data_IF_242387365079
#
_entry.id   IF_242387365079
#
_cell.length_a   1.000
_cell.length_b   1.000
_cell.length_c   1.000
_cell.angle_alpha   90.00
_cell.angle_beta   90.00
_cell.angle_gamma   90.00
#
_symmetry.space_group_name_H-M   'P 1'
#
loop_
_entity.id
_entity.type
_entity.pdbx_description
1 polymer ?
#
# COMPACT_ATOMS: atom_id res chain seq x y z
N UNK A 1 6.42 43.94 -7.00
CA UNK A 1 6.44 43.96 -5.67
C UNK A 1 7.05 45.46 -5.07
N UNK A 2 6.53 46.48 -4.84
CA UNK A 2 7.27 47.40 -4.01
C UNK A 2 7.87 47.42 -3.03
N UNK A 3 9.17 46.93 -2.43
CA UNK A 3 9.53 46.51 -1.32
C UNK A 3 9.92 47.80 -0.52
N UNK A 4 9.57 48.28 0.55
CA UNK A 4 9.40 49.01 1.69
C UNK A 4 10.23 50.14 1.62
N UNK A 5 9.87 51.48 0.94
CA UNK A 5 10.55 52.55 0.30
C UNK A 5 9.96 53.87 1.09
N UNK A 6 10.62 54.57 1.29
CA UNK A 6 10.03 56.16 2.03
C UNK A 6 9.85 56.90 0.61
N UNK A 7 8.66 58.06 0.93
CA UNK A 7 9.05 59.06 0.02
C UNK A 7 9.30 60.56 0.41
N UNK A 8 9.09 60.49 2.03
CA UNK A 8 9.67 61.44 2.83
C UNK A 8 10.00 60.90 3.86
N UNK A 9 10.63 62.28 4.86
CA UNK A 9 11.12 61.78 6.66
C UNK A 9 9.82 61.08 7.02
N UNK A 10 10.00 60.66 7.83
CA UNK A 10 9.52 60.05 9.43
C UNK A 10 10.44 60.72 10.30
N UNK A 11 9.95 61.31 11.36
CA UNK A 11 10.30 62.30 12.57
C UNK A 11 9.86 62.66 13.10
N UNK A 12 9.56 62.81 14.88
CA UNK A 12 8.60 63.38 15.75
C UNK A 12 8.44 65.19 15.48
N UNK A 13 9.67 65.77 14.91
CA UNK A 13 9.18 67.13 14.47
C UNK A 13 9.33 67.31 13.08
N UNK A 14 8.85 66.86 12.11
CA UNK A 14 8.88 66.94 10.82
C UNK A 14 7.68 66.42 10.26
N UNK A 15 6.90 67.10 9.42
CA UNK A 15 5.43 66.72 8.73
C UNK A 15 5.78 65.67 7.87
N UNK A 16 5.38 64.41 8.34
CA UNK A 16 5.31 63.33 7.96
C UNK A 16 4.37 62.85 6.51
N UNK A 17 4.51 61.93 5.83
CA UNK A 17 3.33 61.90 4.55
C UNK A 17 2.67 60.48 5.15
N UNK A 18 1.28 60.12 5.11
CA UNK A 18 0.54 59.32 6.21
C UNK A 18 0.86 58.16 5.08
N UNK A 19 1.30 57.97 4.25
CA UNK A 19 1.23 56.71 3.08
C UNK A 19 3.02 55.88 4.12
N UNK A 20 3.81 56.83 4.11
CA UNK A 20 5.14 56.74 4.89
C UNK A 20 5.00 56.11 6.40
N UNK A 21 4.00 56.67 7.65
CA UNK A 21 3.85 56.10 8.29
C UNK A 21 2.91 54.83 8.40
N UNK A 22 2.33 54.37 7.33
CA UNK A 22 1.73 53.46 7.04
C UNK A 22 2.68 52.41 7.03
N UNK A 23 3.34 52.44 6.21
CA UNK A 23 4.41 51.80 5.42
C UNK A 23 5.41 51.15 6.66
N UNK A 24 5.77 52.33 6.98
CA UNK A 24 6.74 52.26 8.65
C UNK A 24 6.11 51.18 9.68
N UNK A 25 5.33 51.61 10.14
CA UNK A 25 4.04 50.57 11.10
C UNK A 25 4.09 49.11 10.63
N UNK A 26 3.89 49.27 9.38
CA UNK A 26 3.48 47.46 8.92
C UNK A 26 4.90 47.28 9.10
N UNK A 27 5.84 47.62 8.47
CA UNK A 27 7.51 47.19 8.45
C UNK A 27 7.37 47.03 9.89
N UNK A 28 7.63 47.89 10.84
CA UNK A 28 8.30 47.61 12.11
C UNK A 28 7.29 46.68 13.18
N UNK A 29 6.22 46.11 12.84
CA UNK A 29 5.10 44.88 13.15
C UNK A 29 5.96 44.36 12.23
N UNK A 30 6.00 44.09 11.58
CA UNK A 30 7.15 42.61 10.88
C UNK A 30 7.88 42.45 10.98
N UNK A 31 8.59 43.26 11.54
CA UNK A 31 9.74 42.98 12.19
C UNK A 31 10.02 42.73 13.76
N UNK A 32 8.70 42.70 14.70
CA UNK A 32 8.37 42.80 16.41
C UNK A 32 8.76 44.23 16.70
N UNK A 33 9.01 45.53 16.08
CA UNK A 33 9.48 46.40 16.76
C UNK A 33 7.86 47.19 17.20
N UNK A 34 7.03 46.92 16.49
CA UNK A 34 5.46 48.12 16.41
C UNK A 34 4.63 46.92 17.01
N UNK A 35 3.88 47.49 18.56
CA UNK A 35 2.68 46.84 18.93
C UNK A 35 1.20 46.86 18.04
N UNK A 36 0.84 46.23 17.69
CA UNK A 36 -0.48 46.64 16.87
C UNK A 36 -1.78 46.84 17.74
N UNK A 37 -2.38 48.11 17.18
CA UNK A 37 -3.30 48.44 18.65
C UNK A 37 -3.80 47.78 18.05
N UNK A 38 -5.57 47.97 19.41
CA UNK A 38 -6.74 47.53 19.12
C UNK A 38 -7.92 47.34 17.61
N UNK A 39 -7.37 48.93 17.98
CA UNK A 39 -8.57 49.43 16.53
C UNK A 39 -7.69 50.13 15.40
N UNK A 40 -6.33 49.03 15.22
CA UNK A 40 -5.50 48.72 14.02
C UNK A 40 -4.50 49.76 13.75
N UNK A 41 -3.61 49.45 12.67
CA UNK A 41 -2.85 50.58 12.09
C UNK A 41 -3.44 51.52 11.37
N UNK A 42 -3.06 52.88 11.86
CA UNK A 42 -3.60 54.37 11.53
C UNK A 42 -2.16 54.86 10.06
N UNK A 43 -2.71 55.63 9.16
CA UNK A 43 -1.81 56.28 8.68
C UNK A 43 -1.62 57.87 9.46
N UNK A 44 -1.53 58.06 10.94
CA UNK A 44 -1.03 59.26 12.21
C UNK A 44 0.00 58.44 12.50
N UNK A 45 1.19 59.63 12.50
CA UNK A 45 2.19 59.63 13.18
C UNK A 45 1.90 59.52 15.05
N UNK A 46 2.46 58.36 15.60
CA UNK A 46 1.88 58.28 17.20
C UNK A 46 3.44 58.02 17.64
N UNK A 47 3.59 58.37 18.87
CA UNK A 47 4.88 58.25 20.26
C UNK A 47 5.51 56.35 19.89
N UNK A 48 4.23 55.69 19.23
CA UNK A 48 4.34 54.13 19.68
C UNK A 48 5.25 54.08 18.23
N UNK A 49 5.02 54.38 17.25
CA UNK A 49 6.02 54.83 15.90
C UNK A 49 7.58 55.38 16.00
N UNK A 50 7.80 56.32 17.14
CA UNK A 50 8.96 56.70 17.18
C UNK A 50 9.62 56.11 17.98
N UNK A 51 8.36 55.35 19.11
CA UNK A 51 9.68 54.63 19.70
C UNK A 51 10.21 53.83 19.50
N UNK A 52 8.92 52.51 18.01
CA UNK A 52 9.55 51.33 17.26
C UNK A 52 10.58 51.94 16.97
N UNK A 53 10.86 53.01 16.04
CA UNK A 53 12.07 53.09 14.86
C UNK A 53 13.43 53.32 16.19
N UNK A 54 13.00 54.04 17.06
CA UNK A 54 14.32 54.32 17.90
C UNK A 54 14.61 52.31 18.43
N UNK A 55 14.15 51.59 18.97
CA UNK A 55 14.12 50.77 19.41
C UNK A 55 14.73 49.50 18.08
N UNK A 56 13.88 49.96 17.28
CA UNK A 56 14.79 49.01 15.65
C UNK A 56 16.42 49.66 15.87
N UNK A 57 16.42 50.89 15.84
CA UNK A 57 18.16 51.70 15.81
C UNK A 57 19.10 51.43 16.58
N UNK A 58 18.57 51.10 17.65
CA UNK A 58 19.15 50.40 18.72
C UNK A 58 19.36 49.09 19.02
N UNK A 59 18.24 48.09 18.55
CA UNK A 59 18.60 46.85 18.25
C UNK A 59 19.83 46.30 17.66
N UNK A 60 19.64 47.44 16.03
CA UNK A 60 20.72 46.66 15.00
C UNK A 60 21.69 47.67 14.73
N UNK A 61 22.59 48.47 16.09
CA UNK A 61 23.35 49.29 15.98
C UNK A 61 23.20 50.15 14.84
N UNK A 62 22.16 50.71 14.58
CA UNK A 62 22.19 51.80 13.78
C UNK A 62 22.44 53.33 14.20
N UNK A 63 22.39 54.14 13.92
CA UNK A 63 22.20 55.96 14.53
C UNK A 63 20.96 55.82 15.21
N UNK A 64 21.00 56.13 16.63
CA UNK A 64 19.21 56.54 17.11
C UNK A 64 19.05 57.89 17.50
N UNK A 65 18.74 58.19 16.38
CA UNK A 65 17.83 59.82 15.84
C UNK A 65 16.39 59.43 15.69
N UNK A 66 16.30 58.61 15.94
CA UNK A 66 14.04 58.32 16.04
C UNK A 66 13.51 59.01 14.82
N UNK A 67 14.56 59.14 13.22
CA UNK A 67 13.77 58.95 12.19
C UNK A 67 14.44 58.39 11.53
N UNK A 68 13.64 58.25 10.11
CA UNK A 68 13.28 57.44 9.01
C UNK A 68 13.85 58.48 7.85
N UNK A 69 14.29 58.33 7.09
CA UNK A 69 14.92 59.16 5.81
C UNK A 69 14.81 58.56 4.34
N UNK A 70 14.01 58.86 3.32
CA UNK A 70 14.19 57.92 2.12
C UNK A 70 16.10 57.37 1.92
N UNK A 71 15.75 56.64 1.51
CA UNK A 71 17.29 56.21 1.00
C UNK A 71 18.46 56.36 2.29
N UNK A 72 18.07 56.29 3.34
CA UNK A 72 18.86 56.56 4.69
C UNK A 72 18.79 54.90 5.50
N UNK A 73 19.77 55.11 6.62
CA UNK A 73 20.33 54.09 7.19
C UNK A 73 19.07 53.02 7.42
N UNK A 74 18.46 53.60 8.17
CA UNK A 74 16.95 52.92 8.97
C UNK A 74 16.31 52.43 7.97
N UNK A 75 16.10 53.01 6.82
CA UNK A 75 15.67 52.71 5.59
C UNK A 75 16.00 51.37 5.02
N UNK A 76 17.27 51.13 4.42
CA UNK A 76 17.57 50.33 4.31
C UNK A 76 17.72 49.09 5.02
N UNK A 77 17.80 49.60 6.41
CA UNK A 77 18.28 48.00 7.20
C UNK A 77 16.98 47.64 7.13
N UNK A 78 15.56 48.42 7.17
CA UNK A 78 14.46 47.51 7.51
C UNK A 78 14.07 47.16 5.65
N UNK A 79 14.75 47.21 5.30
CA UNK A 79 14.11 46.88 3.45
C UNK A 79 15.52 45.64 3.58
N UNK A 80 16.13 45.64 3.82
CA UNK A 80 17.46 44.68 3.74
C UNK A 80 16.52 43.38 4.52
N UNK A 81 16.49 43.64 5.82
CA UNK A 81 16.22 42.75 6.86
C UNK A 81 15.07 41.72 6.37
N UNK A 82 13.60 42.80 5.64
CA UNK A 82 12.39 42.69 5.03
C UNK A 82 12.91 40.89 4.02
N UNK A 83 13.64 41.78 3.31
CA UNK A 83 14.23 40.89 2.05
C UNK A 83 14.65 39.89 2.38
N UNK A 84 15.79 40.05 3.14
CA UNK A 84 16.56 38.17 3.77
C UNK A 84 15.61 37.75 4.18
N UNK A 85 14.64 38.15 4.75
CA UNK A 85 13.29 37.49 5.14
C UNK A 85 12.54 36.54 4.32
N UNK A 86 11.96 37.40 3.14
CA UNK A 86 11.48 36.68 2.76
C UNK A 86 12.34 35.94 1.73
N UNK A 87 13.56 36.07 0.98
CA UNK A 87 14.59 35.05 0.79
C UNK A 87 14.83 33.78 1.33
N UNK A 88 15.07 34.03 2.72
CA UNK A 88 15.14 32.83 3.73
C UNK A 88 13.56 31.87 3.66
N UNK A 89 12.64 32.41 2.93
CA UNK A 89 11.33 31.51 3.17
C UNK A 89 10.81 31.47 1.93
N UNK A 90 11.48 31.99 0.76
CA UNK A 90 11.22 31.44 -0.42
C UNK A 90 12.10 30.17 -0.53
N UNK A 91 13.77 30.15 -0.07
CA UNK A 91 14.49 29.34 -0.32
C UNK A 91 14.10 27.88 0.23
N UNK A 92 13.24 28.15 1.90
CA UNK A 92 12.36 26.88 2.41
C UNK A 92 10.93 26.44 1.60
N UNK A 93 10.77 26.73 0.37
CA UNK A 93 9.68 26.53 -0.54
C UNK A 93 10.19 25.24 -1.49
N UNK A 94 9.29 24.11 -1.37
CA UNK A 94 9.65 22.86 -1.85
C UNK A 94 9.16 22.31 -3.34
N UNK A 95 9.69 21.33 -3.82
CA UNK A 95 9.22 20.99 -5.23
C UNK A 95 8.47 21.75 -6.25
N UNK A 96 9.61 23.11 -6.35
CA UNK A 96 9.34 24.22 -7.48
C UNK A 96 8.80 25.59 -7.23
N UNK A 97 7.78 25.70 -5.86
CA UNK A 97 7.28 26.59 -5.12
C UNK A 97 8.51 27.69 -4.62
N UNK A 98 8.76 28.02 -5.56
CA UNK A 98 9.79 29.33 -5.00
C UNK A 98 9.78 31.17 -4.41
N UNK A 99 8.26 31.13 -5.05
CA UNK A 99 7.67 32.23 -5.21
C UNK A 99 6.57 32.46 -4.05
N UNK A 100 7.23 33.23 -2.93
CA UNK A 100 5.94 34.40 -2.08
C UNK A 100 5.23 34.78 -2.63
N UNK A 101 3.78 34.89 -2.61
CA UNK A 101 2.51 35.47 -2.92
C UNK A 101 1.50 35.68 -1.90
N UNK A 102 0.78 36.84 -1.60
CA UNK A 102 -0.51 37.13 -1.07
C UNK A 102 -1.52 36.57 -2.06
N UNK A 103 -2.35 35.91 -2.11
CA UNK A 103 -3.31 34.71 -2.78
C UNK A 103 -4.66 35.07 -2.10
N UNK A 104 -5.64 35.38 -2.26
CA UNK A 104 -7.14 35.21 -2.12
C UNK A 104 -7.47 33.63 -1.94
N UNK A 105 -8.32 32.94 -1.32
CA UNK A 105 -8.97 32.29 -1.22
C UNK A 105 -9.41 31.26 -2.84
N UNK A 106 -9.98 32.34 -3.17
CA UNK A 106 -10.39 32.35 -4.94
C UNK A 106 -9.64 31.98 -5.83
N UNK A 107 -8.45 32.41 -5.55
CA UNK A 107 -6.92 32.60 -6.14
C UNK A 107 -6.43 30.96 -5.98
N UNK A 108 -6.33 31.00 -4.73
CA UNK A 108 -6.06 29.42 -4.35
C UNK A 108 -6.48 28.12 -4.71
N UNK A 109 -8.05 28.25 -4.72
CA UNK A 109 -8.53 27.30 -5.70
C UNK A 109 -8.14 27.52 -7.13
N UNK A 110 -8.47 28.02 -7.67
CA UNK A 110 -7.61 28.50 -9.54
C UNK A 110 -6.21 27.78 -9.36
N UNK A 111 -5.51 27.97 -8.73
CA UNK A 111 -4.21 27.25 -8.52
C UNK A 111 -4.17 25.32 -8.06
N UNK A 112 -5.14 25.44 -7.26
CA UNK A 112 -5.72 23.57 -7.22
C UNK A 112 -6.01 23.19 -8.46
N UNK A 113 -7.45 23.63 -8.93
CA UNK A 113 -7.45 23.42 -10.52
C UNK A 113 -6.99 23.05 -11.55
N UNK A 114 -5.83 24.13 -11.61
CA UNK A 114 -4.55 23.97 -12.46
C UNK A 114 -3.35 22.82 -11.92
N UNK A 115 -3.29 22.23 -10.86
CA UNK A 115 -2.44 21.37 -11.05
C UNK A 115 -1.70 21.17 -10.10
N UNK A 116 -1.75 22.67 -9.02
CA UNK A 116 -0.68 22.94 -7.81
C UNK A 116 -1.58 22.06 -6.76
N UNK A 117 -0.61 21.62 -5.48
CA UNK A 117 -0.98 20.43 -4.52
C UNK A 117 -1.78 21.46 -3.63
N UNK A 118 -1.60 22.42 -3.11
CA UNK A 118 -2.07 24.01 -2.32
C UNK A 118 -1.79 23.00 -0.82
N UNK A 119 -0.33 22.24 -0.49
CA UNK A 119 -0.42 21.76 0.55
C UNK A 119 0.07 22.53 2.00
N UNK A 120 0.01 22.47 2.74
CA UNK A 120 0.80 23.54 4.04
C UNK A 120 2.12 22.64 4.04
N UNK A 121 3.56 23.91 4.08
CA UNK A 121 4.99 23.66 4.18
C UNK A 121 4.84 23.75 5.27
N UNK A 122 5.60 21.81 5.82
CA UNK A 122 6.02 21.56 7.71
C UNK A 122 7.18 22.62 8.12
N UNK A 123 7.98 23.23 7.60
CA UNK A 123 8.53 23.77 7.89
C UNK A 123 8.69 25.51 8.10
N UNK A 124 7.54 25.96 7.38
CA UNK A 124 7.42 27.36 7.18
C UNK A 124 5.49 27.97 7.48
N UNK A 125 5.15 26.40 7.54
CA UNK A 125 3.22 27.02 8.15
C UNK A 125 2.44 27.43 7.00
N UNK A 126 3.34 27.73 5.83
CA UNK A 126 2.46 28.29 4.67
C UNK A 126 2.12 27.58 3.80
N UNK A 127 0.92 28.35 2.99
CA UNK A 127 0.28 27.27 1.92
C UNK A 127 1.96 27.19 0.72
N UNK A 128 1.93 25.83 -0.24
CA UNK A 128 2.47 25.68 -1.51
C UNK A 128 1.37 25.53 -2.82
N UNK A 129 1.91 25.44 -4.03
CA UNK A 129 1.46 25.47 -4.86
C UNK A 129 2.37 24.94 -5.75
N UNK A 130 3.10 24.01 -5.61
CA UNK A 130 3.89 23.16 -6.30
C UNK A 130 2.85 22.49 -7.09
N UNK A 131 3.20 22.20 -8.45
CA UNK A 131 3.45 21.02 -9.36
C UNK A 131 3.80 19.81 -8.79
N UNK A 132 2.98 18.40 -8.29
CA UNK A 132 3.79 17.66 -7.83
C UNK A 132 5.36 17.09 -8.31
N UNK A 133 6.04 16.90 -6.97
CA UNK A 133 7.51 16.15 -7.58
C UNK A 133 6.31 14.97 -8.58
N UNK A 134 6.95 15.11 -9.49
CA UNK A 134 6.84 14.06 -10.82
C UNK A 134 7.50 13.36 -9.99
N UNK A 135 7.63 12.35 -9.08
CA UNK A 135 7.97 11.54 -8.71
C UNK A 135 7.60 9.91 -9.53
N UNK A 136 8.10 10.14 -10.91
CA UNK A 136 8.13 8.91 -12.00
C UNK A 136 8.99 7.72 -11.98
N UNK A 137 8.27 6.76 -11.94
CA UNK A 137 8.73 5.63 -12.44
C UNK A 137 8.43 4.72 -11.13
N UNK A 138 8.87 3.68 -10.44
CA UNK A 138 8.74 2.92 -9.19
C UNK A 138 9.95 3.22 -7.67
N UNK A 139 9.82 2.42 -6.88
CA UNK A 139 10.66 2.46 -5.74
C UNK A 139 9.88 1.11 -5.09
N UNK A 140 10.73 0.68 -4.20
CA UNK A 140 11.11 -0.78 -3.28
C UNK A 140 10.56 0.34 -1.84
N UNK A 141 9.05 -0.10 -1.80
CA UNK A 141 8.46 -0.37 -0.29
C UNK A 141 9.33 -0.71 1.18
N UNK A 142 9.92 0.18 2.08
CA UNK A 142 10.33 -0.33 3.34
C UNK A 142 9.98 -0.23 4.25
N UNK A 143 9.73 -0.74 4.81
CA UNK A 143 9.43 -0.89 6.92
C UNK A 143 10.38 -0.64 7.71
N UNK A 144 10.05 0.03 8.92
CA UNK A 144 10.97 0.23 10.07
C UNK A 144 11.10 -1.63 10.50
N UNK A 145 9.86 -2.41 10.08
CA UNK A 145 10.09 -3.91 10.75
C UNK A 145 9.76 -4.43 12.31
N UNK A 146 9.08 -3.17 12.73
CA UNK A 146 8.66 -3.25 14.17
C UNK A 146 7.19 -3.57 14.24
N UNK A 147 6.79 -4.06 15.21
CA UNK A 147 5.62 -4.46 15.52
C UNK A 147 4.21 -3.15 15.68
N UNK A 148 5.01 -2.03 15.45
CA UNK A 148 3.98 -1.05 14.51
C UNK A 148 3.74 -0.69 13.67
N UNK A 149 4.16 -1.45 12.48
CA UNK A 149 3.96 -0.99 11.36
C UNK A 149 2.85 -2.40 11.16
N UNK A 150 1.69 -1.48 10.36
CA UNK A 150 0.32 -1.91 10.37
C UNK A 150 1.23 -3.95 9.22
N UNK A 151 0.07 -4.26 9.82
CA UNK A 151 0.21 -5.67 8.65
C UNK A 151 0.25 -5.49 7.54
N UNK A 152 -0.81 -4.73 6.98
CA UNK A 152 -1.17 -4.50 5.42
C UNK A 152 -0.07 -3.90 4.96
N UNK A 153 1.09 -3.37 5.68
CA UNK A 153 2.51 -2.56 5.29
C UNK A 153 3.67 -3.18 5.72
N UNK A 154 3.52 -4.33 6.23
CA UNK A 154 4.51 -5.01 6.61
C UNK A 154 4.80 -6.23 5.32
N UNK A 155 3.61 -6.48 4.95
CA UNK A 155 3.19 -7.52 3.31
C UNK A 155 3.73 -6.75 2.66
N UNK A 156 3.78 -5.51 2.46
CA UNK A 156 4.91 -4.74 1.11
C UNK A 156 6.13 -5.08 1.26
N UNK A 157 6.82 -5.13 2.38
CA UNK A 157 7.99 -4.58 2.66
C UNK A 157 8.80 -5.79 1.54
N UNK A 158 9.80 -4.63 0.41
CA UNK A 158 10.99 -5.14 -0.30
C UNK A 158 9.92 -5.40 -1.71
N UNK A 159 8.54 -5.14 -1.39
CA UNK A 159 7.79 -5.39 -2.56
C UNK A 159 7.86 -3.94 -3.68
N UNK A 160 7.76 -3.99 -5.30
CA UNK A 160 8.09 -2.74 -5.67
C UNK A 160 6.88 -2.01 -6.26
N UNK A 161 6.57 -0.74 -5.79
CA UNK A 161 5.10 0.01 -6.29
C UNK A 161 5.60 1.19 -7.37
N UNK A 162 5.09 1.51 -7.98
CA UNK A 162 4.68 2.07 -9.26
C UNK A 162 4.08 4.02 -8.08
N UNK A 163 4.85 4.79 -8.75
CA UNK A 163 4.09 6.12 -8.17
C UNK A 163 2.81 6.77 -8.96
N UNK A 164 2.46 6.13 -10.06
CA UNK A 164 1.59 6.23 -11.16
C UNK A 164 0.06 5.42 -10.55
N UNK A 165 0.65 4.49 -9.65
CA UNK A 165 -0.18 3.39 -9.09
C UNK A 165 -0.16 3.09 -7.70
N UNK A 166 -0.93 3.96 -7.10
CA UNK A 166 -0.39 3.67 -5.23
C UNK A 166 -0.69 2.46 -5.04
N UNK A 167 -0.48 1.64 -3.68
CA UNK A 167 -1.45 0.50 -3.54
C UNK A 167 -2.54 1.01 -2.41
N UNK A 168 -3.39 -0.07 -2.43
CA UNK A 168 -4.52 0.83 -0.88
C UNK A 168 -3.65 1.46 -0.12
N UNK A 169 -4.34 2.53 0.08
CA UNK A 169 -3.74 4.01 1.63
C UNK A 169 -2.63 4.44 0.97
N UNK A 170 -2.43 4.02 0.12
CA UNK A 170 -1.23 4.88 -0.99
C UNK A 170 -0.06 4.67 -0.61
N UNK A 171 0.64 5.78 -0.48
CA UNK A 171 2.83 5.48 -0.88
C UNK A 171 3.03 5.31 0.81
N UNK A 172 4.23 5.07 0.86
CA UNK A 172 4.54 4.36 2.51
C UNK A 172 5.02 6.27 2.85
N UNK A 173 4.60 6.69 3.96
CA UNK A 173 5.21 8.07 4.61
C UNK A 173 3.48 8.73 4.53
N UNK A 174 2.29 8.68 3.70
CA UNK A 174 1.80 9.45 3.60
C UNK A 174 0.11 9.37 4.59
N UNK A 175 0.26 8.06 5.26
CA UNK A 175 -0.63 7.86 6.32
C UNK A 175 -0.26 8.26 7.89
N UNK A 176 -0.63 9.12 8.73
CA UNK A 176 -0.63 9.16 9.94
C UNK A 176 0.13 8.50 10.81
N UNK A 177 1.25 8.83 11.11
CA UNK A 177 2.31 7.64 11.84
C UNK A 177 2.83 6.76 11.10
N UNK A 178 3.21 6.54 10.27
CA UNK A 178 3.22 5.64 8.82
C UNK A 178 4.78 5.54 9.42
N UNK A 179 5.62 4.50 9.46
CA UNK A 179 6.62 4.36 9.89
C UNK A 179 7.77 3.73 8.24
N UNK A 180 7.25 3.64 6.83
CA UNK A 180 7.66 3.59 5.93
C UNK A 180 8.57 4.36 5.05
N UNK A 181 9.08 3.64 3.61
CA UNK A 181 9.62 4.78 3.31
C UNK A 181 9.92 4.15 1.21
N UNK A 182 9.88 5.12 0.38
CA UNK A 182 10.28 4.64 -0.61
C UNK A 182 11.50 5.09 -1.15
N UNK A 183 12.41 3.38 -1.30
CA UNK A 183 13.74 3.43 -1.42
C UNK A 183 13.86 3.28 -2.89
N UNK A 184 14.57 3.99 -3.53
CA UNK A 184 14.86 4.03 -4.81
C UNK A 184 15.19 2.40 -5.63
N UNK A 185 15.05 2.13 -6.84
CA UNK A 185 14.73 0.59 -7.41
C UNK A 185 16.37 0.91 -7.36
N UNK A 186 17.27 -0.50 -6.97
CA UNK A 186 18.33 -0.05 -7.65
C UNK A 186 18.64 -1.89 -8.71
N UNK A 187 19.60 -2.17 -9.28
CA UNK A 187 19.71 -2.97 -9.71
C UNK A 187 19.50 -4.15 -9.31
N UNK A 188 20.30 -4.27 -8.04
CA UNK A 188 20.58 -5.70 -6.89
C UNK A 188 19.01 -5.76 -6.50
N UNK A 189 18.12 -5.08 -6.22
CA UNK A 189 16.49 -5.51 -6.01
C UNK A 189 16.01 -6.27 -7.15
N UNK A 190 16.30 -5.54 -8.42
CA UNK A 190 15.16 -6.50 -9.35
C UNK A 190 16.17 -7.99 -9.61
N UNK A 191 17.41 -7.96 -9.46
CA UNK A 191 18.20 -9.40 -9.28
C UNK A 191 17.48 -10.36 -8.45
N UNK A 192 17.35 -9.98 -7.10
CA UNK A 192 16.77 -10.71 -6.14
C UNK A 192 15.27 -10.72 -6.66
N UNK A 193 14.51 -10.08 -6.83
CA UNK A 193 12.96 -10.61 -7.84
C UNK A 193 13.36 -11.81 -8.69
N UNK A 194 14.01 -11.38 -9.12
CA UNK A 194 14.09 -12.27 -10.22
C UNK A 194 14.68 -13.71 -9.71
N UNK A 195 15.12 -13.68 -8.95
CA UNK A 195 16.05 -15.40 -8.20
C UNK A 195 14.64 -15.57 -7.38
N UNK A 196 13.66 -14.90 -6.66
CA UNK A 196 12.34 -14.92 -6.10
C UNK A 196 11.52 -15.84 -7.23
N UNK A 197 11.48 -15.43 -8.24
CA UNK A 197 10.69 -15.90 -9.67
C UNK A 197 11.20 -17.00 -9.79
N UNK A 198 12.73 -17.57 -10.23
CA UNK A 198 13.01 -18.74 -10.45
C UNK A 198 12.99 -19.65 -9.35
N UNK A 199 13.02 -19.59 -7.85
CA UNK A 199 12.73 -20.45 -6.99
C UNK A 199 10.87 -20.90 -6.68
N UNK A 200 10.07 -20.17 -7.15
CA UNK A 200 8.70 -19.85 -7.21
C UNK A 200 8.63 -21.16 -8.08
N UNK A 201 8.80 -21.23 -9.59
CA UNK A 201 8.93 -21.60 -10.35
C UNK A 201 9.38 -22.97 -10.51
N UNK A 202 10.58 -23.41 -9.50
CA UNK A 202 11.62 -24.64 -8.95
C UNK A 202 10.25 -25.02 -8.06
N UNK A 203 9.58 -25.01 -6.72
CA UNK A 203 8.51 -24.92 -6.10
C UNK A 203 7.29 -25.57 -7.30
N UNK A 204 6.81 -24.92 -7.94
CA UNK A 204 5.61 -25.45 -8.88
C UNK A 204 6.08 -26.57 -9.44
N UNK A 205 7.48 -26.21 -10.28
CA UNK A 205 7.09 -27.84 -11.11
C UNK A 205 7.64 -29.20 -10.01
N UNK A 206 8.47 -29.08 -8.84
CA UNK A 206 8.58 -29.96 -7.88
C UNK A 206 7.54 -30.65 -7.35
N UNK A 207 6.13 -30.09 -7.37
CA UNK A 207 4.67 -31.01 -7.23
C UNK A 207 4.19 -31.81 -8.41
N UNK A 208 5.40 -31.53 -9.32
CA UNK A 208 4.55 -32.36 -10.74
C UNK A 208 4.74 -34.18 -10.18
N UNK A 209 5.99 -34.24 -10.28
CA UNK A 209 6.21 -35.60 -9.39
C UNK A 209 5.47 -36.14 -8.32
N UNK A 210 4.79 -35.59 -7.16
CA UNK A 210 3.79 -35.77 -6.35
C UNK A 210 2.46 -36.37 -6.78
N UNK A 211 1.98 -35.00 -8.30
CA UNK A 211 1.17 -35.07 -8.49
C UNK A 211 0.61 -36.47 -9.49
N UNK A 212 1.57 -36.60 -10.22
CA UNK A 212 1.77 -37.84 -10.71
C UNK A 212 1.85 -39.00 -9.87
N UNK A 213 2.18 -39.44 -8.55
CA UNK A 213 2.40 -40.06 -8.24
C UNK A 213 1.28 -40.70 -7.48
N UNK A 214 0.05 -39.30 -7.41
CA UNK A 214 -0.98 -39.74 -6.60
C UNK A 214 -2.22 -39.70 -7.57
N UNK A 215 -2.18 -39.31 -8.67
CA UNK A 215 -2.50 -39.74 -9.86
C UNK A 215 -2.53 -41.37 -9.88
N UNK A 216 -1.50 -41.92 -10.42
CA UNK A 216 -1.65 -43.39 -10.46
C UNK A 216 -1.74 -44.12 -9.53
N UNK A 217 -1.58 -43.82 -7.80
CA UNK A 217 -2.45 -43.98 -6.45
C UNK A 217 -3.73 -44.25 -7.03
N UNK A 218 -4.47 -43.55 -7.29
CA UNK A 218 -5.92 -42.97 -7.75
C UNK A 218 -6.34 -44.43 -8.76
N UNK A 219 -5.70 -44.13 -9.94
CA UNK A 219 -5.97 -45.09 -11.29
C UNK A 219 -5.79 -47.10 -10.41
N UNK A 220 -5.14 -47.10 -9.44
CA UNK A 220 -4.64 -48.66 -9.00
C UNK A 220 -5.82 -48.38 -7.92
N UNK A 221 -6.21 -47.39 -7.26
CA UNK A 221 -7.53 -47.77 -6.45
C UNK A 221 -8.99 -47.77 -7.58
N UNK A 222 -9.32 -47.36 -8.53
CA UNK A 222 -10.28 -47.32 -9.36
C UNK A 222 -10.61 -48.26 -10.17
N UNK A 223 -9.01 -49.07 -10.64
CA UNK A 223 -8.90 -50.29 -11.15
C UNK A 223 -9.39 -51.55 -9.91
N UNK A 224 -8.80 -51.38 -8.43
CA UNK A 224 -9.36 -51.86 -8.03
C UNK A 224 -10.72 -52.05 -7.50
N UNK A 225 -11.07 -51.00 -7.56
CA UNK A 225 -13.07 -50.68 -7.12
C UNK A 225 -13.54 -51.24 -8.78
N UNK A 226 -13.48 -51.09 -9.59
CA UNK A 226 -13.64 -52.04 -10.97
C UNK A 226 -13.58 -53.65 -10.48
N UNK A 227 -12.79 -53.87 -10.31
CA UNK A 227 -12.32 -55.73 -9.91
C UNK A 227 -13.60 -56.14 -9.06
N UNK A 228 -13.23 -55.57 -7.67
CA UNK A 228 -14.28 -55.52 -6.55
C UNK A 228 -15.63 -55.42 -7.12
N UNK A 229 -16.18 -54.33 -7.93
CA UNK A 229 -17.85 -54.33 -8.36
C UNK A 229 -17.85 -55.30 -9.47
N UNK A 230 -16.96 -55.69 -10.10
CA UNK A 230 -17.58 -56.91 -10.68
C UNK A 230 -17.39 -58.61 -10.24
N UNK A 231 -16.66 -58.95 -8.91
CA UNK A 231 -16.76 -59.57 -7.93
C UNK A 231 -17.91 -59.93 -7.57
N UNK A 232 -18.90 -58.36 -7.05
CA UNK A 232 -20.17 -58.26 -6.38
C UNK A 232 -20.97 -58.81 -7.11
N UNK A 233 -20.72 -58.38 -8.88
CA UNK A 233 -21.81 -58.62 -9.66
C UNK A 233 -22.15 -60.24 -9.84
N UNK A 234 -20.98 -60.65 -9.96
CA UNK A 234 -21.23 -62.16 -10.12
C UNK A 234 -21.54 -62.94 -9.17
N UNK A 235 -20.97 -62.76 -7.73
CA UNK A 235 -22.16 -63.36 -6.54
C UNK A 235 -23.15 -63.22 -6.40
N UNK A 236 -23.72 -61.61 -6.86
CA UNK A 236 -25.27 -61.57 -6.73
C UNK A 236 -25.81 -62.53 -7.88
N UNK A 237 -25.62 -62.43 -9.37
CA UNK A 237 -25.84 -63.49 -9.98
C UNK A 237 -25.62 -64.51 -9.15
N UNK A 238 -24.63 -65.52 -8.80
CA UNK A 238 -24.89 -67.06 -7.82
C UNK A 238 -25.63 -66.94 -7.26
N UNK A 239 -25.60 -65.63 -6.12
CA UNK A 239 -27.02 -65.64 -5.17
C UNK A 239 -28.80 -65.92 -5.79
N UNK A 240 -28.83 -65.59 -7.00
CA UNK A 240 -30.02 -65.02 -7.62
C UNK A 240 -30.23 -66.98 -8.33
N UNK A 241 -29.14 -67.20 -8.85
CA UNK A 241 -29.70 -68.57 -9.47
C UNK A 241 -29.65 -69.50 -8.76
N UNK A 242 -29.14 -69.49 -7.59
CA UNK A 242 -29.94 -70.56 -6.48
C UNK A 242 -30.93 -71.08 -6.60
N UNK A 243 -32.20 -70.03 -6.39
CA UNK A 243 -33.36 -70.24 -6.59
C UNK A 243 -33.78 -70.34 -5.56
N UNK A 244 -33.66 -69.86 -3.78
CA UNK A 244 -34.23 -70.53 -3.14
C UNK A 244 -35.03 -69.08 -3.39
N UNK A 245 -36.91 -69.45 -2.39
CA UNK A 245 -38.08 -68.70 -2.49
C UNK A 245 -37.92 -67.89 -1.21
N UNK A 246 -38.18 -66.85 -1.33
CA UNK A 246 -38.12 -65.61 -0.53
C UNK A 246 -39.17 -66.02 1.15
N UNK A 247 -39.65 -67.69 0.55
CA UNK A 247 -40.75 -67.98 1.56
C UNK A 247 -40.49 -69.59 2.15
N UNK A 248 -40.11 -69.70 2.94
CA UNK A 248 -39.86 -71.15 3.61
C UNK A 248 -40.87 -71.96 3.75
N UNK A 249 -41.74 -71.16 3.99
CA UNK A 249 -43.51 -71.50 4.69
C UNK A 249 -44.31 -72.77 4.01
N UNK A 250 -43.17 -72.94 2.62
CA UNK A 250 -44.65 -73.95 1.85
C UNK A 250 -43.91 -75.45 1.21
N UNK A 251 -42.43 -75.28 1.85
CA UNK A 251 -42.07 -76.65 0.62
C UNK A 251 -41.61 -77.41 1.52
N UNK A 252 -41.83 -77.93 2.85
CA UNK A 252 -42.01 -79.05 3.54
C UNK A 252 -43.03 -79.85 3.67
N UNK A 253 -43.37 -80.56 2.20
CA UNK A 253 -44.12 -81.64 2.23
C UNK A 253 -43.35 -82.43 1.00
N UNK A 254 -42.09 -83.19 1.16
CA UNK A 254 -42.49 -84.72 0.85
C UNK A 254 -40.53 -84.45 0.16
N UNK A 255 -39.73 -83.89 0.25
CA UNK A 255 -38.29 -83.64 -0.82
C UNK A 255 -37.65 -83.94 0.87
N UNK A 256 -35.62 -84.46 0.11
CA UNK A 256 -34.77 -84.90 0.80
C UNK A 256 -34.79 -83.53 1.66
N UNK A 257 -34.31 -84.04 2.95
CA UNK A 257 -33.69 -82.62 4.00
C UNK A 257 -32.51 -82.86 4.25
N UNK A 258 -31.58 -83.33 3.66
CA UNK A 258 -30.42 -83.44 3.20
C UNK A 258 -29.84 -82.07 2.96
N UNK A 259 -30.81 -82.19 1.62
CA UNK A 259 -30.68 -81.52 0.27
C UNK A 259 -30.56 -79.62 0.56
N UNK A 260 -31.96 -79.17 1.40
CA UNK A 260 -31.99 -78.42 1.42
C UNK A 260 -31.13 -78.08 2.75
N UNK A 261 -30.68 -78.31 3.73
CA UNK A 261 -29.75 -77.55 4.53
C UNK A 261 -28.65 -77.21 3.53
N UNK A 262 -27.96 -77.81 2.62
CA UNK A 262 -26.71 -77.89 2.50
C UNK A 262 -27.10 -76.92 0.95
N UNK A 263 -28.48 -76.46 0.77
CA UNK A 263 -28.43 -75.48 -0.68
C UNK A 263 -28.57 -73.64 0.78
N UNK A 264 -28.92 -73.90 2.04
CA UNK A 264 -29.11 -72.47 2.88
C UNK A 264 -27.89 -72.32 3.44
N UNK A 265 -27.28 -73.34 3.46
CA UNK A 265 -25.70 -73.47 4.18
C UNK A 265 -24.93 -72.38 3.14
N UNK A 266 -25.09 -72.95 1.55
CA UNK A 266 -24.35 -72.09 0.46
C UNK A 266 -24.63 -70.86 0.32
N UNK A 267 -25.87 -71.05 0.60
CA UNK A 267 -26.50 -68.94 0.32
C UNK A 267 -26.16 -68.31 1.58
N UNK A 268 -25.67 -68.49 2.80
CA UNK A 268 -25.41 -68.10 3.59
C UNK A 268 -24.01 -67.66 3.37
N UNK A 269 -23.37 -68.56 2.60
CA UNK A 269 -21.59 -68.56 3.24
C UNK A 269 -21.54 -67.30 1.28
N UNK A 270 -22.74 -67.16 0.36
CA UNK A 270 -22.39 -66.15 -0.26
C UNK A 270 -23.07 -64.64 -0.01
N UNK A 271 -23.90 -64.68 0.99
CA UNK A 271 -24.37 -63.42 1.61
C UNK A 271 -23.62 -63.21 2.88
N UNK A 272 -22.62 -64.11 3.10
CA UNK A 272 -21.23 -63.56 3.54
C UNK A 272 -20.54 -62.96 3.02
N UNK A 273 -19.75 -63.66 1.73
CA UNK A 273 -18.81 -63.13 0.68
C UNK A 273 -19.14 -61.81 0.14
N UNK A 274 -20.40 -61.78 -0.39
CA UNK A 274 -21.48 -60.13 -0.81
C UNK A 274 -21.03 -59.19 0.10
N UNK A 275 -21.30 -59.72 1.57
CA UNK A 275 -21.13 -58.86 2.58
C UNK A 275 -19.63 -58.15 2.78
N UNK A 276 -18.70 -59.09 2.91
CA UNK A 276 -16.99 -59.15 2.98
C UNK A 276 -16.84 -58.29 2.14
N UNK A 277 -16.80 -58.48 0.55
CA UNK A 277 -17.24 -57.40 -0.82
C UNK A 277 -17.42 -56.04 -0.64
N UNK A 278 -18.66 -55.81 0.02
CA UNK A 278 -18.91 -54.77 0.18
C UNK A 278 -18.33 -53.84 1.29
N UNK A 279 -17.65 -54.62 2.33
CA UNK A 279 -17.12 -53.79 2.88
C UNK A 279 -15.59 -53.18 2.17
N UNK A 280 -14.77 -54.42 1.17
CA UNK A 280 -13.90 -54.21 0.94
C UNK A 280 -13.57 -52.80 0.27
N UNK A 281 -15.21 -52.53 -0.67
CA UNK A 281 -15.80 -51.54 -1.75
C UNK A 281 -15.49 -50.43 -0.70
N UNK A 282 -16.43 -50.24 0.18
CA UNK A 282 -16.27 -49.27 1.05
C UNK A 282 -14.78 -48.55 1.19
N UNK A 283 -14.05 -49.24 2.00
CA UNK A 283 -12.66 -49.19 2.60
C UNK A 283 -11.95 -48.16 1.52
N UNK A 284 -12.30 -48.94 -0.04
CA UNK A 284 -11.31 -48.67 -1.15
C UNK A 284 -12.05 -47.19 -1.67
N UNK A 285 -13.33 -47.14 -1.46
CA UNK A 285 -14.24 -45.51 -1.86
C UNK A 285 -13.54 -44.78 -1.36
N UNK A 286 -13.39 -45.10 0.19
CA UNK A 286 -12.59 -44.53 1.29
C UNK A 286 -11.43 -43.67 1.15
N UNK A 287 -10.90 -44.52 0.71
CA UNK A 287 -8.83 -44.33 0.25
C UNK A 287 -9.36 -43.86 -1.05
N UNK A 288 -10.08 -44.24 -1.82
CA UNK A 288 -9.93 -43.23 -3.27
C UNK A 288 -10.60 -41.73 -2.84
N UNK A 289 -11.47 -41.26 -1.64
CA UNK A 289 -11.60 -40.19 -1.95
C UNK A 289 -10.38 -39.30 -0.79
N UNK A 290 -9.92 -39.95 0.18
CA UNK A 290 -8.26 -39.27 0.66
C UNK A 290 -7.69 -38.82 0.08
N UNK A 291 -7.44 -39.64 -1.68
CA UNK A 291 -6.42 -39.50 -2.64
C UNK A 291 -7.01 -38.48 -3.49
N UNK A 292 -7.91 -38.19 -3.51
CA UNK A 292 -8.70 -37.21 -4.25
C UNK A 292 -8.30 -35.86 -3.48
N UNK A 293 -8.92 -35.65 -2.46
CA UNK A 293 -8.85 -34.78 -1.40
C UNK A 293 -6.83 -34.52 -1.78
N UNK A 294 -6.49 -35.16 -1.36
CA UNK A 294 -4.63 -35.35 -1.06
C UNK A 294 -4.28 -34.60 -2.92
N UNK A 295 -5.22 -35.01 -4.32
CA UNK A 295 -4.36 -34.28 -5.15
C UNK A 295 -5.10 -32.69 -5.12
N UNK A 296 -6.26 -32.67 -4.97
CA UNK A 296 -7.14 -31.25 -5.30
C UNK A 296 -6.14 -30.45 -4.50
N UNK A 297 -5.65 -30.53 -3.03
CA UNK A 297 -4.44 -29.95 -2.25
C UNK A 297 -3.11 -29.53 -3.17
N UNK A 298 -2.86 -30.50 -3.50
CA UNK A 298 -1.21 -30.50 -4.28
C UNK A 298 -1.36 -29.68 -5.82
N UNK A 299 -2.39 -29.77 -6.53
CA UNK A 299 -3.10 -29.50 -7.68
C UNK A 299 -3.32 -27.31 -7.55
N UNK A 300 -3.96 -27.42 -6.01
CA UNK A 300 -4.28 -25.71 -5.41
C UNK A 300 -2.75 -25.21 -5.36
N UNK A 301 -2.17 -26.25 -4.78
CA UNK A 301 -0.35 -25.19 -4.52
C UNK A 301 0.47 -25.11 -5.36
N UNK A 302 0.64 -26.06 -6.64
CA UNK A 302 1.07 -25.56 -7.68
C UNK A 302 0.43 -24.31 -8.57
N UNK A 303 -0.96 -24.32 -8.58
CA UNK A 303 -1.83 -23.53 -8.83
C UNK A 303 -1.59 -22.20 -8.55
N UNK A 304 -1.42 -21.83 -6.68
CA UNK A 304 -0.84 -20.77 -6.50
C UNK A 304 0.63 -20.61 -6.44
N UNK A 305 1.64 -21.47 -6.89
CA UNK A 305 2.73 -21.17 -7.02
C UNK A 305 3.06 -20.14 -8.58
N UNK A 306 2.29 -21.01 -9.52
CA UNK A 306 2.55 -20.26 -11.09
C UNK A 306 1.99 -19.16 -10.55
N UNK A 307 0.66 -18.62 -9.86
CA UNK A 307 0.21 -17.35 -10.00
C UNK A 307 0.71 -16.39 -8.90
N UNK A 308 1.83 -17.15 -8.21
CA UNK A 308 2.91 -16.38 -7.77
C UNK A 308 4.09 -15.79 -8.54
N UNK A 309 4.48 -16.82 -8.74
CA UNK A 309 5.55 -16.19 -10.03
C UNK A 309 5.29 -15.18 -11.12
N UNK A 310 3.77 -15.36 -11.89
CA UNK A 310 3.25 -14.57 -12.94
C UNK A 310 3.30 -12.85 -11.95
N UNK A 311 2.58 -13.03 -10.66
CA UNK A 311 3.08 -12.02 -9.87
C UNK A 311 4.28 -11.09 -9.88
N UNK A 312 5.35 -12.21 -9.50
CA UNK A 312 6.90 -11.90 -9.30
C UNK A 312 7.25 -10.85 -10.55
N UNK A 313 6.65 -11.74 -11.76
CA UNK A 313 7.35 -11.52 -12.92
C UNK A 313 6.82 -10.20 -13.84
N UNK A 314 5.84 -9.85 -13.35
CA UNK A 314 5.01 -8.58 -13.45
C UNK A 314 5.93 -7.42 -12.34
N UNK A 315 6.52 -7.84 -11.42
CA UNK A 315 6.95 -6.73 -9.82
C UNK A 315 8.51 -6.48 -10.87
N UNK A 316 8.59 -7.74 -11.49
CA UNK A 316 10.14 -7.61 -12.33
C UNK A 316 10.63 -6.81 -13.24
N UNK A 317 9.30 -7.31 -14.09
CA UNK A 317 9.60 -6.30 -15.03
C UNK A 317 9.08 -4.30 -15.20
N UNK A 318 8.28 -4.02 -14.36
CA UNK A 318 8.17 -2.85 -13.66
C UNK A 318 9.44 -2.71 -13.03
N UNK A 319 10.00 -3.08 -11.95
CA UNK A 319 11.51 -3.10 -11.92
C UNK A 319 12.38 -2.93 -12.51
N UNK A 320 12.46 -3.93 -13.33
CA UNK A 320 13.55 -3.42 -14.75
C UNK A 320 13.50 -1.77 -15.58
N UNK A 321 11.84 -1.51 -15.33
CA UNK A 321 12.05 -0.07 -16.42
C UNK A 321 12.06 0.87 -15.37
N UNK A 322 11.88 0.67 -14.43
CA UNK A 322 12.32 1.59 -13.01
C UNK A 322 14.10 1.58 -12.79
N UNK A 323 14.27 0.84 -13.12
CA UNK A 323 15.81 0.74 -13.24
C UNK A 323 16.96 1.55 -14.56
N UNK A 324 16.12 0.96 -15.71
CA UNK A 324 16.76 1.44 -16.74
C UNK A 324 16.11 2.82 -17.19
N UNK A 325 16.06 3.72 -16.39
CA UNK A 325 16.03 5.31 -16.73
C UNK A 325 16.95 6.08 -16.63
N UNK A 326 18.07 5.28 -16.01
CA UNK A 326 19.35 5.78 -15.41
C UNK A 326 20.52 5.44 -16.75
N UNK A 327 20.34 6.54 -18.38
CA UNK A 327 21.57 7.25 -18.72
C UNK A 327 20.84 6.97 -20.04
N UNK A 328 20.45 8.77 -21.16
CA UNK A 328 20.17 8.86 -22.05
C UNK A 328 20.47 10.92 -21.89
#
# INVERSE_FOLDING_TARGET
MDGFKLNGRISAYSNTRPEDVLAAKQALYRLGFYGMPEWGLTDFPDRALMEAITAYQKARGLRVDGAMRPDGETETAIRGELHSTAERLRRLGRNGDTVLAHISPAEAGLLKARGGAGTVNPATGLLEFSQKEEKEGHYVWRTMGDDKVRSSHSEREGQVFSWDHPPEGGHPGEAPGCRCWAQKVEKGDCDRIKWEIEAEWKRHDALSEPIANTKGEIALVDKRLSELKAELANVRFEIQTLGIPNRVDKAIKGSNVVGWAALIYQYEQLKNREADILNDISIEEYSRERLAMKLEKLLREQEDHALNAQELTRQHEACMEAGGGGKA
#
